data_IF_196765076407
#
_entry.id   IF_196765076407
#
_cell.length_a   1.000
_cell.length_b   1.000
_cell.length_c   1.000
_cell.angle_alpha   90.00
_cell.angle_beta   90.00
_cell.angle_gamma   90.00
#
_symmetry.space_group_name_H-M   'P 1'
#
loop_
_entity.id
_entity.type
_entity.pdbx_description
1 polymer ?
#
# COMPACT_ATOMS: atom_id res chain seq x y z
N UNK A 1 -39.87 11.80 -12.67
CA UNK A 1 -39.18 10.97 -11.37
C UNK A 1 -40.28 9.91 -10.75
N UNK A 2 -41.25 9.62 -10.76
CA UNK A 2 -41.81 8.99 -9.75
C UNK A 2 -41.75 7.25 -10.21
N UNK A 3 -41.88 6.99 -11.60
CA UNK A 3 -41.46 5.80 -11.94
C UNK A 3 -40.25 5.11 -11.38
N UNK A 4 -39.23 5.59 -11.58
CA UNK A 4 -38.22 4.91 -11.30
C UNK A 4 -37.80 4.73 -9.64
N UNK A 5 -38.65 5.84 -9.04
CA UNK A 5 -38.09 5.36 -7.52
C UNK A 5 -39.84 4.30 -6.79
N UNK A 6 -40.73 4.25 -7.76
CA UNK A 6 -41.58 3.30 -7.33
C UNK A 6 -40.82 1.85 -7.50
N UNK A 7 -39.97 1.60 -8.86
CA UNK A 7 -39.44 0.55 -9.64
C UNK A 7 -38.10 -0.11 -8.38
N UNK A 8 -37.45 0.64 -7.87
CA UNK A 8 -36.34 0.89 -6.63
C UNK A 8 -37.53 0.16 -5.84
N UNK A 9 -38.62 1.24 -4.79
CA UNK A 9 -39.14 0.09 -3.87
C UNK A 9 -39.39 -0.95 -3.93
N UNK A 10 -40.15 -1.27 -5.58
CA UNK A 10 -41.01 -2.70 -5.55
C UNK A 10 -39.52 -3.65 -5.20
N UNK A 11 -38.46 -3.36 -6.21
CA UNK A 11 -37.34 -4.36 -5.85
C UNK A 11 -36.68 -4.30 -4.41
N UNK A 12 -36.88 -3.76 -4.00
CA UNK A 12 -35.88 -3.97 -2.89
C UNK A 12 -37.10 -4.65 -1.63
N UNK A 13 -38.46 -4.00 -1.46
CA UNK A 13 -39.76 -5.28 -0.90
C UNK A 13 -39.11 -6.41 -1.46
N UNK A 14 -39.33 -6.85 -2.40
CA UNK A 14 -39.39 -8.29 -3.08
C UNK A 14 -38.28 -8.92 -2.65
N UNK A 15 -36.85 -8.31 -3.27
CA UNK A 15 -35.72 -8.65 -2.18
C UNK A 15 -35.24 -8.73 -0.56
N UNK A 16 -36.18 -8.47 0.29
CA UNK A 16 -36.05 -8.53 1.73
C UNK A 16 -37.26 -9.62 2.21
N UNK A 17 -37.95 -9.94 1.03
CA UNK A 17 -38.76 -11.20 1.47
C UNK A 17 -38.83 -12.90 1.07
N UNK A 18 -37.93 -12.72 -0.20
CA UNK A 18 -37.67 -14.08 -0.82
C UNK A 18 -36.02 -14.55 -0.53
N UNK A 19 -36.05 -15.62 0.27
CA UNK A 19 -34.71 -16.51 0.83
C UNK A 19 -33.68 -16.23 -0.72
N UNK A 20 -34.48 -17.26 -1.70
CA UNK A 20 -33.36 -16.89 -3.21
C UNK A 20 -33.16 -16.22 -3.70
N UNK A 21 -33.99 -15.27 -3.80
CA UNK A 21 -33.73 -13.63 -4.07
C UNK A 21 -32.73 -12.97 -2.97
N UNK A 22 -32.63 -12.82 -1.77
CA UNK A 22 -31.69 -12.57 -1.32
C UNK A 22 -30.57 -12.72 -1.17
N UNK A 23 -30.01 -14.67 -1.05
CA UNK A 23 -29.35 -15.11 -0.90
C UNK A 23 -28.82 -14.75 -2.45
N UNK A 24 -29.04 -14.69 -4.04
CA UNK A 24 -28.72 -14.38 -4.86
C UNK A 24 -28.17 -12.58 -5.14
N UNK A 25 -28.65 -12.05 -4.57
CA UNK A 25 -28.46 -10.42 -4.34
C UNK A 25 -27.08 -9.91 -3.59
N UNK A 26 -27.13 -11.19 -2.53
CA UNK A 26 -25.73 -11.15 -1.34
C UNK A 26 -24.84 -11.67 -1.76
N UNK A 27 -24.83 -12.59 -2.87
CA UNK A 27 -23.98 -13.78 -2.95
C UNK A 27 -23.05 -12.64 -4.42
N UNK A 28 -23.74 -12.11 -5.07
CA UNK A 28 -23.41 -10.59 -6.19
C UNK A 28 -23.52 -9.14 -5.71
N UNK A 29 -23.49 -9.33 -4.30
CA UNK A 29 -23.35 -7.40 -3.86
C UNK A 29 -22.92 -6.71 -4.58
N UNK A 30 -24.10 -5.59 -4.88
CA UNK A 30 -23.66 -4.33 -6.14
C UNK A 30 -22.94 -3.52 -5.39
N UNK A 31 -22.99 -3.35 -3.42
CA UNK A 31 -21.90 -2.79 -3.09
C UNK A 31 -20.44 -3.35 -3.02
N UNK A 32 -19.94 -2.94 -4.16
CA UNK A 32 -17.88 -3.16 -3.93
C UNK A 32 -17.23 -2.24 -3.42
N UNK A 33 -16.28 -2.34 -2.27
CA UNK A 33 -15.15 -2.07 -2.07
C UNK A 33 -14.23 -1.67 -2.83
N UNK A 34 -14.06 0.04 -3.03
CA UNK A 34 -12.62 0.44 -4.04
C UNK A 34 -11.81 0.95 -2.63
N UNK A 35 -10.78 1.07 -3.05
CA UNK A 35 -9.45 1.84 -2.58
C UNK A 35 -8.99 2.70 -3.34
N UNK A 36 -9.21 3.48 -2.55
CA UNK A 36 -8.39 5.63 -3.18
C UNK A 36 -7.25 5.69 -3.12
N UNK A 37 -6.63 6.13 -3.54
CA UNK A 37 -4.98 6.47 -3.08
C UNK A 37 -5.16 7.67 -3.44
N UNK A 38 -4.46 8.58 -1.86
CA UNK A 38 -4.52 10.25 -2.11
C UNK A 38 -2.97 10.01 -1.77
N UNK A 39 -1.88 10.78 -2.97
CA UNK A 39 -0.79 10.92 -2.56
C UNK A 39 -0.43 12.18 -1.45
N UNK A 40 -0.15 12.37 -0.48
CA UNK A 40 -0.21 13.41 0.72
C UNK A 40 1.08 13.96 1.06
N UNK A 41 2.50 13.69 0.63
CA UNK A 41 3.50 14.17 0.74
C UNK A 41 4.45 13.67 -0.86
N UNK A 42 4.93 15.26 -1.06
CA UNK A 42 6.19 14.49 -2.13
C UNK A 42 7.48 15.43 -1.82
N UNK A 43 8.46 14.84 -1.75
CA UNK A 43 10.12 15.10 -2.17
C UNK A 43 10.92 14.63 -2.73
N UNK A 44 11.95 15.00 -2.70
CA UNK A 44 13.33 14.44 -3.81
C UNK A 44 14.60 14.59 -2.51
N UNK A 45 14.71 13.32 -2.31
CA UNK A 45 16.26 12.86 -1.77
C UNK A 45 17.44 13.30 -2.38
N UNK A 46 17.92 13.69 -2.07
CA UNK A 46 19.44 14.70 -2.68
C UNK A 46 20.51 14.44 -1.79
N UNK A 47 20.74 13.67 -0.73
CA UNK A 47 21.63 13.19 -0.11
C UNK A 47 21.67 12.40 1.32
N UNK A 48 22.74 11.72 1.24
CA UNK A 48 22.74 11.29 2.73
C UNK A 48 23.67 11.83 3.83
N UNK A 49 23.49 11.01 4.90
CA UNK A 49 24.77 11.33 5.96
C UNK A 49 24.92 10.32 6.87
N UNK A 50 25.89 9.94 7.35
CA UNK A 50 25.89 9.18 8.54
C UNK A 50 25.93 10.19 9.90
N UNK A 51 25.07 9.50 10.86
CA UNK A 51 25.13 10.40 12.10
C UNK A 51 25.19 9.47 13.04
N UNK A 52 25.79 10.30 14.54
CA UNK A 52 25.86 9.42 15.54
C UNK A 52 25.36 10.51 17.12
N UNK A 53 24.42 9.86 17.95
CA UNK A 53 23.79 10.41 18.78
C UNK A 53 22.67 11.63 18.23
N UNK A 54 21.96 11.73 17.58
CA UNK A 54 21.22 12.75 16.52
C UNK A 54 19.81 13.09 17.58
N UNK A 55 20.17 14.56 18.32
CA UNK A 55 19.51 15.26 18.62
C UNK A 55 18.00 15.49 17.97
N UNK A 56 17.20 15.39 18.12
CA UNK A 56 15.41 15.40 17.31
C UNK A 56 14.79 16.86 18.25
N UNK A 57 14.60 17.74 17.95
CA UNK A 57 13.54 18.92 18.76
C UNK A 57 12.69 19.12 17.71
N UNK A 58 11.17 18.67 18.77
CA UNK A 58 9.99 18.87 17.67
C UNK A 58 9.66 20.32 18.43
N UNK A 59 9.49 21.25 17.10
CA UNK A 59 8.94 22.82 17.57
C UNK A 59 7.47 22.95 17.74
N UNK A 60 6.52 21.55 17.81
CA UNK A 60 5.43 21.98 17.92
C UNK A 60 4.47 21.61 19.21
N UNK A 61 5.41 21.06 20.23
CA UNK A 61 5.70 20.81 21.66
C UNK A 61 6.48 21.00 22.90
N UNK A 62 7.30 21.78 22.01
CA UNK A 62 8.97 22.19 22.54
C UNK A 62 9.47 20.89 23.63
N UNK A 63 8.73 19.57 23.76
CA UNK A 63 8.57 18.64 24.00
C UNK A 63 9.88 17.11 23.81
N UNK A 64 10.88 16.66 24.31
CA UNK A 64 11.68 15.75 23.79
C UNK A 64 10.44 14.78 23.45
N UNK A 65 10.07 14.26 22.33
CA UNK A 65 9.37 13.03 22.10
C UNK A 65 9.87 11.79 22.70
N UNK A 66 9.23 11.94 23.92
CA UNK A 66 9.76 10.37 24.35
C UNK A 66 9.45 8.98 24.34
N UNK A 67 8.52 9.03 22.89
CA UNK A 67 8.14 7.76 22.04
C UNK A 67 8.95 7.56 20.75
N UNK A 68 9.92 8.39 20.81
CA UNK A 68 10.81 8.34 19.26
C UNK A 68 11.64 7.25 19.82
N UNK A 69 11.82 6.12 19.84
CA UNK A 69 13.15 4.85 19.66
C UNK A 69 13.98 5.02 18.07
N UNK A 70 14.78 6.19 18.53
CA UNK A 70 16.27 6.50 16.92
C UNK A 70 17.39 5.70 17.49
N UNK A 71 18.18 4.84 16.37
CA UNK A 71 19.32 4.22 16.31
C UNK A 71 20.19 5.37 17.20
N UNK A 72 21.05 4.79 17.90
CA UNK A 72 22.49 5.20 18.22
C UNK A 72 23.12 6.13 17.14
N UNK A 73 23.19 5.45 16.17
CA UNK A 73 24.28 5.52 15.03
C UNK A 73 23.29 4.92 14.07
N UNK A 74 23.43 6.01 12.47
CA UNK A 74 23.08 5.14 11.43
C UNK A 74 23.37 6.37 10.36
N UNK A 75 22.81 5.55 8.69
CA UNK A 75 22.60 6.90 7.98
C UNK A 75 21.32 7.59 8.09
N UNK A 76 21.22 8.73 8.03
CA UNK A 76 20.02 9.97 7.71
C UNK A 76 19.52 10.26 5.97
N UNK A 77 18.52 10.28 5.59
CA UNK A 77 18.66 10.99 4.40
C UNK A 77 18.01 12.03 4.40
N UNK A 78 18.80 13.56 3.45
CA UNK A 78 18.38 14.82 2.94
C UNK A 78 17.56 14.88 2.27
N UNK A 79 16.35 15.54 2.21
CA UNK A 79 15.93 15.41 0.96
C UNK A 79 15.22 17.19 0.65
N UNK A 80 14.88 17.53 -0.24
CA UNK A 80 14.71 19.24 -0.44
C UNK A 80 13.80 20.05 0.78
N UNK A 81 12.68 18.82 1.51
CA UNK A 81 11.50 19.40 2.40
C UNK A 81 11.80 18.84 3.93
N UNK A 82 12.45 17.40 3.69
CA UNK A 82 12.53 16.51 4.71
C UNK A 82 13.74 16.22 5.11
N UNK A 83 13.71 15.35 6.29
CA UNK A 83 15.36 14.54 6.43
C UNK A 83 14.65 13.01 7.19
N UNK A 84 14.73 12.21 6.61
CA UNK A 84 14.79 10.68 7.01
C UNK A 84 15.51 10.32 8.08
N UNK A 85 14.59 9.98 8.99
CA UNK A 85 16.06 9.10 9.78
C UNK A 85 15.23 7.48 9.76
N UNK A 86 16.25 6.00 9.05
CA UNK A 86 15.53 5.07 9.49
C UNK A 86 16.35 4.41 10.47
N UNK A 87 14.58 3.88 10.88
CA UNK A 87 15.60 2.60 12.41
C UNK A 87 15.57 1.84 11.57
N UNK A 88 15.63 0.90 10.55
CA UNK A 88 15.74 -0.07 9.93
C UNK A 88 15.89 0.50 8.27
N UNK A 89 16.86 -0.77 7.89
CA UNK A 89 17.34 -0.32 6.03
C UNK A 89 18.33 0.19 5.92
N UNK A 90 18.53 1.32 6.51
CA UNK A 90 19.56 2.76 6.26
C UNK A 90 20.73 1.92 5.69
N UNK A 91 21.37 1.30 6.79
CA UNK A 91 23.00 0.50 6.07
C UNK A 91 22.54 -0.51 4.51
N UNK A 92 21.75 -0.81 4.73
CA UNK A 92 21.46 -1.64 3.07
C UNK A 92 21.54 -1.02 2.16
N UNK A 93 20.20 0.42 2.33
CA UNK A 93 20.01 1.02 1.31
C UNK A 93 21.65 2.03 0.97
N UNK A 94 22.47 1.93 1.83
CA UNK A 94 24.17 2.61 1.79
C UNK A 94 24.36 2.10 0.87
N UNK A 95 24.18 0.38 1.30
CA UNK A 95 25.48 -0.85 0.04
C UNK A 95 24.82 -0.44 -0.96
N UNK A 96 23.21 -0.60 -1.10
CA UNK A 96 22.44 -0.56 -2.64
C UNK A 96 22.73 0.41 -3.26
N UNK A 97 23.00 1.58 -2.93
CA UNK A 97 23.69 2.98 -3.63
C UNK A 97 25.23 3.04 -4.03
N UNK A 98 26.05 2.08 -3.15
CA UNK A 98 27.18 2.10 -4.21
C UNK A 98 27.21 0.81 -5.35
N UNK A 99 26.34 -0.20 -5.45
CA UNK A 99 25.79 -1.42 -6.15
C UNK A 99 25.14 -1.02 -7.59
N UNK A 100 24.38 0.06 -7.17
CA UNK A 100 23.72 0.73 -8.38
C UNK A 100 24.92 1.43 -9.20
N UNK A 101 26.03 1.39 -8.88
CA UNK A 101 27.45 2.32 -9.56
C UNK A 101 28.19 1.69 -10.74
N UNK A 102 27.55 -0.01 -10.63
CA UNK A 102 28.32 -1.04 -11.42
C UNK A 102 27.17 -1.47 -12.03
N UNK A 103 25.99 -1.45 -11.61
CA UNK A 103 24.78 -2.62 -12.27
C UNK A 103 23.61 -1.24 -11.99
N UNK A 104 23.02 -1.38 -13.37
CA UNK A 104 21.60 -0.12 -13.55
C UNK A 104 20.54 -0.84 -12.90
N UNK A 105 20.46 -0.68 -11.23
CA UNK A 105 19.02 -1.01 -10.37
C UNK A 105 18.43 0.31 -10.47
N UNK A 106 16.57 -1.12 -10.82
CA UNK A 106 15.31 0.11 -10.60
C UNK A 106 14.72 -0.19 -9.70
N UNK A 107 14.48 0.70 -9.12
CA UNK A 107 13.36 0.99 -7.81
C UNK A 107 12.22 1.00 -8.14
N UNK A 108 11.19 0.05 -8.16
CA UNK A 108 9.39 -0.23 -8.58
C UNK A 108 9.22 -0.55 -9.76
N UNK A 109 8.64 -1.31 -10.07
CA UNK A 109 7.28 -1.39 -11.31
C UNK A 109 7.29 0.04 -11.74
N UNK A 110 7.63 1.20 -11.82
CA UNK A 110 6.89 2.28 -12.45
C UNK A 110 8.05 2.94 -12.92
N UNK A 111 7.79 3.70 -14.34
CA UNK A 111 8.32 4.23 -15.57
C UNK A 111 8.99 5.53 -14.84
N UNK A 112 8.33 6.20 -13.99
CA UNK A 112 8.90 7.41 -13.31
C UNK A 112 10.24 7.68 -12.26
N UNK A 113 10.23 6.31 -11.74
CA UNK A 113 11.51 5.88 -10.90
C UNK A 113 11.17 6.40 -9.39
N UNK A 114 9.74 6.65 -9.28
CA UNK A 114 9.30 7.66 -8.10
C UNK A 114 9.08 6.37 -6.72
N UNK A 115 9.83 6.46 -5.61
CA UNK A 115 10.00 5.78 -4.04
C UNK A 115 8.26 6.17 -3.74
N UNK A 116 7.78 5.06 -3.95
CA UNK A 116 6.03 5.39 -3.39
C UNK A 116 6.01 4.76 -1.87
N UNK A 117 5.61 5.15 -0.81
CA UNK A 117 5.69 4.60 0.60
C UNK A 117 4.31 4.85 0.96
N UNK A 118 3.76 3.40 1.85
CA UNK A 118 2.21 3.67 1.98
C UNK A 118 2.34 4.16 3.83
N UNK A 119 1.75 5.47 4.05
CA UNK A 119 1.38 5.91 5.46
C UNK A 119 0.08 5.52 6.29
N UNK A 120 0.31 4.27 7.04
CA UNK A 120 -0.84 4.08 7.82
C UNK A 120 -1.23 4.88 8.63
N UNK A 121 -3.24 5.26 8.50
CA UNK A 121 -3.62 6.07 9.36
C UNK A 121 -3.29 6.62 10.61
N UNK A 122 -3.04 5.36 11.37
CA UNK A 122 -2.64 4.97 13.00
C UNK A 122 -0.85 5.61 13.22
N UNK A 123 -0.24 6.08 12.28
CA UNK A 123 1.21 6.67 12.11
C UNK A 123 1.74 7.77 11.80
N UNK A 124 0.55 8.18 11.64
CA UNK A 124 0.51 10.08 11.56
C UNK A 124 0.38 10.33 12.85
N UNK A 125 1.42 11.51 13.54
CA UNK A 125 0.71 11.85 15.21
C UNK A 125 1.57 13.33 14.30
N UNK A 126 0.87 14.66 15.59
CA UNK A 126 1.18 16.06 14.79
C UNK A 126 2.91 16.33 14.78
N UNK A 127 3.02 16.85 13.45
CA UNK A 127 4.46 16.81 13.10
C UNK A 127 5.34 15.58 13.61
N UNK A 128 4.81 14.30 13.34
CA UNK A 128 5.51 13.50 12.90
C UNK A 128 4.85 12.51 11.95
N UNK A 129 5.77 11.39 11.45
CA UNK A 129 5.33 11.02 10.49
C UNK A 129 5.91 9.58 10.25
N UNK A 130 5.83 8.65 11.10
CA UNK A 130 6.48 7.09 10.82
C UNK A 130 5.56 6.55 9.64
N UNK A 131 7.14 5.63 9.06
CA UNK A 131 6.71 4.72 7.68
C UNK A 131 7.20 3.52 8.25
N UNK A 132 6.75 2.41 7.61
CA UNK A 132 7.18 0.99 7.50
C UNK A 132 7.13 0.10 6.50
N UNK A 133 7.65 0.44 5.78
CA UNK A 133 7.37 -0.22 4.04
C UNK A 133 8.43 -1.03 3.62
N UNK A 134 8.28 -1.88 2.23
CA UNK A 134 9.28 -2.67 2.03
C UNK A 134 9.68 -2.12 0.21
N UNK A 135 10.60 -1.68 0.61
CA UNK A 135 11.63 -0.91 -0.93
C UNK A 135 11.89 -2.09 -1.98
N UNK A 136 11.28 -2.39 -2.87
CA UNK A 136 11.13 -2.94 -4.00
C UNK A 136 12.21 -2.72 -4.94
N UNK A 137 13.15 -3.62 -5.35
CA UNK A 137 14.42 -3.31 -6.25
C UNK A 137 14.81 -4.33 -7.08
N UNK A 138 14.82 -4.04 -8.55
CA UNK A 138 14.77 -5.20 -9.69
C UNK A 138 15.57 -4.85 -10.31
N UNK A 139 15.87 -5.46 -11.78
CA UNK A 139 16.91 -5.75 -12.44
C UNK A 139 16.37 -5.29 -13.67
N UNK A 140 16.02 -4.44 -14.75
CA UNK A 140 15.85 -4.67 -16.31
C UNK A 140 16.01 -5.82 -17.03
N UNK A 141 15.21 -6.87 -17.68
CA UNK A 141 15.11 -7.96 -18.00
C UNK A 141 15.82 -7.69 -19.48
N UNK A 142 16.51 -6.60 -20.30
CA UNK A 142 16.88 -6.44 -20.97
C UNK A 142 18.56 -6.00 -20.81
N UNK A 143 18.66 -6.23 -19.87
CA UNK A 143 20.60 -5.66 -19.54
C UNK A 143 21.05 -7.21 -18.72
N UNK A 144 22.06 -7.37 -19.64
CA UNK A 144 22.93 -8.72 -19.68
C UNK A 144 23.98 -8.32 -18.87
N UNK A 145 24.08 -9.22 -17.54
CA UNK A 145 24.91 -9.49 -16.65
C UNK A 145 25.44 -9.96 -16.89
N UNK A 146 27.30 -9.04 -16.81
CA UNK A 146 28.40 -10.19 -16.51
C UNK A 146 28.15 -11.43 -15.14
N UNK A 147 29.36 -12.60 -15.49
CA UNK A 147 29.22 -13.76 -14.14
C UNK A 147 29.40 -13.04 -12.78
N UNK A 148 30.52 -11.93 -13.17
CA UNK A 148 30.95 -11.05 -11.77
C UNK A 148 30.00 -10.34 -11.04
N UNK A 149 28.88 -9.24 -12.42
CA UNK A 149 27.53 -8.53 -11.57
C UNK A 149 26.42 -9.40 -11.00
N UNK A 150 26.26 -10.81 -11.60
CA UNK A 150 25.61 -11.53 -10.71
C UNK A 150 26.50 -12.33 -9.77
N UNK A 151 27.33 -12.28 -9.30
CA UNK A 151 27.81 -12.92 -8.54
C UNK A 151 27.56 -11.93 -7.08
N UNK A 152 27.84 -10.49 -7.73
CA UNK A 152 27.49 -9.31 -6.62
C UNK A 152 25.86 -9.69 -6.49
N UNK A 153 25.38 -9.42 -6.93
CA UNK A 153 23.96 -9.71 -6.94
C UNK A 153 23.49 -10.55 -5.89
N UNK A 154 23.88 -11.88 -6.02
CA UNK A 154 23.71 -12.88 -5.30
C UNK A 154 24.24 -12.46 -3.71
N UNK A 155 25.26 -12.44 -3.72
CA UNK A 155 26.22 -11.72 -2.52
C UNK A 155 25.41 -10.91 -1.64
N UNK A 156 24.68 -10.03 -2.59
CA UNK A 156 23.83 -8.88 -1.45
C UNK A 156 22.53 -9.20 -1.65
N UNK A 157 22.24 -10.64 -1.75
CA UNK A 157 20.92 -11.15 -1.47
C UNK A 157 19.50 -10.88 -2.50
N UNK A 158 19.92 -10.59 -3.65
CA UNK A 158 19.14 -10.88 -5.12
C UNK A 158 18.83 -12.07 -4.86
N UNK A 159 17.69 -11.82 -5.45
CA UNK A 159 17.04 -14.26 -5.62
C UNK A 159 16.57 -13.56 -7.16
N UNK A 160 16.72 -14.67 -8.27
CA UNK A 160 16.13 -14.68 -9.67
C UNK A 160 14.58 -15.33 -9.24
N UNK A 161 13.82 -14.07 -9.85
CA UNK A 161 12.56 -15.13 -9.91
C UNK A 161 12.15 -14.82 -11.15
N UNK A 162 11.17 -15.69 -11.81
CA UNK A 162 10.58 -15.97 -13.01
C UNK A 162 8.90 -15.62 -12.43
N UNK A 163 8.55 -14.81 -13.52
CA UNK A 163 7.51 -13.90 -13.60
C UNK A 163 7.17 -14.52 -15.38
N UNK A 164 6.20 -15.70 -15.58
CA UNK A 164 5.79 -16.02 -16.81
C UNK A 164 7.02 -16.88 -17.23
N UNK A 165 7.72 -16.27 -18.66
CA UNK A 165 8.94 -17.00 -19.52
C UNK A 165 10.25 -16.04 -18.87
N UNK A 166 9.68 -14.94 -18.72
CA UNK A 166 11.01 -14.17 -17.57
C UNK A 166 11.66 -14.04 -16.32
N UNK A 167 12.50 -13.88 -16.66
CA UNK A 167 13.96 -13.94 -15.47
C UNK A 167 14.21 -12.50 -15.00
N UNK A 168 13.81 -11.96 -13.69
CA UNK A 168 14.25 -10.95 -13.15
C UNK A 168 14.86 -10.67 -11.83
N UNK A 169 16.41 -10.15 -11.69
CA UNK A 169 16.80 -10.66 -10.20
C UNK A 169 16.06 -9.44 -9.38
N UNK A 170 15.79 -9.64 -8.39
CA UNK A 170 15.06 -8.93 -7.42
C UNK A 170 14.91 -9.49 -5.85
N UNK A 171 15.03 -7.83 -5.33
CA UNK A 171 14.88 -7.62 -3.60
C UNK A 171 14.57 -6.93 -2.77
N UNK A 172 13.56 -7.38 -1.92
CA UNK A 172 13.02 -6.56 -1.06
C UNK A 172 13.80 -6.07 0.28
N UNK A 173 14.29 -4.76 0.20
CA UNK A 173 14.53 -3.85 1.73
C UNK A 173 13.83 -3.82 2.26
N UNK A 174 13.47 -4.31 3.78
CA UNK A 174 12.51 -3.49 4.61
C UNK A 174 13.20 -2.40 5.28
N UNK A 175 12.02 -1.19 5.29
CA UNK A 175 12.53 -0.01 5.50
C UNK A 175 11.40 0.60 6.45
N UNK A 176 12.04 0.95 7.68
CA UNK A 176 11.34 2.08 8.37
C UNK A 176 12.02 2.70 9.27
N UNK A 177 10.84 3.83 9.61
CA UNK A 177 11.87 5.36 10.13
C UNK A 177 10.56 6.31 10.14
N UNK A 178 11.42 7.16 10.43
CA UNK A 178 10.67 8.68 10.74
C UNK A 178 10.86 10.01 9.67
N UNK A 179 9.53 10.89 9.49
CA UNK A 179 9.88 11.73 8.41
C UNK A 179 9.72 12.75 9.03
N UNK A 180 10.86 13.84 9.53
CA UNK A 180 10.91 15.14 10.23
C UNK A 180 10.64 16.29 9.06
N UNK A 181 10.76 17.40 9.40
CA UNK A 181 10.72 18.96 8.61
C UNK A 181 12.12 18.56 8.74
N UNK A 182 12.76 19.80 7.51
CA UNK A 182 14.13 19.74 7.49
C UNK A 182 14.75 20.60 8.77
N UNK A 183 14.13 21.25 9.11
CA UNK A 183 14.26 22.10 10.25
C UNK A 183 14.53 21.30 12.15
N UNK A 184 13.83 20.54 12.26
CA UNK A 184 13.47 19.84 13.18
C UNK A 184 14.97 18.63 13.75
N UNK A 185 15.40 18.65 13.00
CA UNK A 185 16.88 18.13 13.20
C UNK A 185 18.15 19.20 13.00
N UNK A 186 19.39 19.07 13.98
CA UNK A 186 20.28 19.18 13.78
C UNK A 186 21.24 18.72 13.31
N UNK A 187 21.61 18.81 12.24
CA UNK A 187 22.56 17.96 10.76
C UNK A 187 23.59 18.12 11.66
N UNK A 188 24.48 17.03 11.58
CA UNK A 188 25.87 16.62 11.73
C UNK A 188 26.65 17.53 11.03
N UNK A 189 27.77 18.52 11.60
CA UNK A 189 28.62 19.07 10.87
C UNK A 189 29.54 18.80 9.73
N UNK A 190 29.67 17.42 9.37
CA UNK A 190 30.41 16.73 8.47
C UNK A 190 29.99 15.17 8.36
N UNK A 191 29.00 15.20 7.71
CA UNK A 191 29.28 13.61 6.80
C UNK A 191 28.13 13.62 5.64
N UNK A 192 28.68 13.89 4.48
CA UNK A 192 27.65 13.86 3.21
C UNK A 192 28.15 12.94 2.65
N UNK A 193 27.51 11.75 3.10
CA UNK A 193 27.48 10.24 1.90
C UNK A 193 26.97 10.58 0.91
N UNK A 194 27.57 11.22 -0.42
CA UNK A 194 26.71 11.50 -1.82
C UNK A 194 26.53 9.94 -1.98
N UNK A 195 24.80 10.33 -2.26
CA UNK A 195 24.26 9.04 -2.86
C UNK A 195 24.37 9.40 -4.19
N UNK A 196 24.44 8.18 -4.83
CA UNK A 196 24.89 8.50 -6.81
C UNK A 196 23.75 9.34 -7.71
N UNK A 197 22.90 9.39 -7.24
CA UNK A 197 21.68 10.16 -7.96
C UNK A 197 20.41 10.55 -6.55
N UNK A 198 20.12 11.66 -7.34
CA UNK A 198 18.97 12.15 -6.54
C UNK A 198 17.49 11.33 -6.36
N UNK A 199 16.68 10.78 -5.28
CA UNK A 199 15.18 9.77 -5.29
C UNK A 199 14.03 10.52 -5.32
N UNK A 200 13.25 10.73 -5.68
CA UNK A 200 11.73 10.78 -5.72
C UNK A 200 11.40 10.28 -5.24
N UNK A 201 10.28 10.76 -3.90
CA UNK A 201 9.69 10.44 -3.08
C UNK A 201 8.58 10.47 -2.94
N UNK A 202 7.14 9.42 -2.68
CA UNK A 202 5.86 10.24 -2.72
C UNK A 202 5.10 9.17 -1.21
N UNK A 203 4.47 9.97 -0.12
CA UNK A 203 3.71 9.18 1.04
C UNK A 203 2.81 9.11 0.76
N UNK A 204 2.05 8.49 0.26
CA UNK A 204 0.72 8.22 0.18
C UNK A 204 -0.19 7.42 1.34
N UNK A 205 -1.71 7.67 1.40
CA UNK A 205 -2.84 6.99 2.32
C UNK A 205 -3.64 6.14 1.33
N UNK A 206 -3.97 5.24 1.35
CA UNK A 206 -5.02 4.67 1.24
C UNK A 206 -6.68 4.60 1.85
N UNK A 207 -7.40 4.74 1.49
CA UNK A 207 -8.83 5.18 1.93
C UNK A 207 -9.63 3.83 1.88
N UNK A 208 -10.24 2.68 1.95
CA UNK A 208 -11.45 2.19 1.26
C UNK A 208 -13.00 3.24 1.34
N UNK A 209 -13.20 2.86 0.53
CA UNK A 209 -14.78 3.33 0.25
C UNK A 209 -15.60 2.30 -0.64
N UNK A 210 -16.75 2.42 -0.02
CA UNK A 210 -17.93 1.80 -0.66
C UNK A 210 -18.39 2.16 -2.14
N UNK A 211 -18.33 1.56 -2.90
CA UNK A 211 -19.47 2.35 -4.00
C UNK A 211 -20.13 1.32 -4.84
N UNK A 212 -20.71 1.85 -5.89
CA UNK A 212 -21.97 1.45 -6.63
C UNK A 212 -21.65 0.22 -7.75
N UNK A 213 -21.39 -1.22 -7.85
CA UNK A 213 -21.07 -1.94 -9.21
C UNK A 213 -22.48 -1.67 -9.68
N UNK A 214 -22.40 -0.74 -10.81
CA UNK A 214 -23.22 -0.83 -11.97
C UNK A 214 -23.17 -2.39 -12.47
N UNK A 215 -22.51 -2.66 -13.04
CA UNK A 215 -22.85 -4.23 -14.14
C UNK A 215 -23.12 -5.25 -13.00
N UNK A 216 -22.78 -5.09 -11.37
CA UNK A 216 -23.49 -6.14 -10.42
C UNK A 216 -25.26 -6.08 -10.30
N UNK A 217 -25.17 -4.09 -10.13
CA UNK A 217 -26.58 -3.89 -10.03
C UNK A 217 -27.51 -4.64 -11.19
N UNK A 218 -27.09 -3.95 -11.92
CA UNK A 218 -27.78 -4.48 -13.83
C UNK A 218 -28.26 -6.00 -13.71
N UNK A 219 -27.17 -6.89 -13.39
CA UNK A 219 -27.05 -8.48 -13.27
C UNK A 219 -27.80 -8.97 -12.34
N UNK A 220 -28.14 -8.24 -10.86
CA UNK A 220 -29.31 -8.72 -10.28
C UNK A 220 -30.34 -8.27 -10.95
N UNK A 221 -30.39 -7.26 -11.02
CA UNK A 221 -32.36 -7.02 -11.34
C UNK A 221 -32.32 -7.61 -13.06
N UNK A 222 -31.64 -8.08 -13.71
CA UNK A 222 -32.23 -8.66 -14.85
C UNK A 222 -32.32 -10.30 -14.14
N UNK A 223 -31.49 -10.96 -13.11
CA UNK A 223 -31.87 -12.01 -12.78
C UNK A 223 -33.41 -12.53 -11.22
N UNK A 224 -33.66 -11.16 -10.83
CA UNK A 224 -34.63 -10.93 -10.12
C UNK A 224 -36.00 -11.66 -10.70
N UNK A 225 -36.36 -11.48 -11.54
CA UNK A 225 -38.20 -12.07 -12.00
C UNK A 225 -37.81 -13.45 -11.58
N UNK A 226 -36.78 -14.48 -12.06
CA UNK A 226 -36.77 -15.70 -11.84
C UNK A 226 -36.30 -15.76 -10.25
N UNK A 227 -35.59 -15.25 -9.95
CA UNK A 227 -35.50 -15.77 -8.39
C UNK A 227 -36.62 -15.62 -7.77
N UNK A 228 -37.83 -14.33 -7.97
CA UNK A 228 -39.40 -14.57 -7.33
C UNK A 228 -39.56 -15.25 -7.79
N UNK A 229 -39.64 -16.31 -8.89
CA UNK A 229 -40.70 -17.15 -9.27
C UNK A 229 -39.87 -18.22 -8.86
N UNK A 230 -38.86 -18.59 -8.30
CA UNK A 230 -38.22 -19.49 -7.59
C UNK A 230 -38.35 -19.25 -5.98
N UNK A 231 -38.61 -17.91 -5.42
CA UNK A 231 -38.76 -17.72 -4.38
C UNK A 231 -40.47 -18.36 -4.00
N UNK A 232 -41.60 -18.47 -4.74
CA UNK A 232 -43.09 -18.44 -4.85
C UNK A 232 -43.26 -20.08 -4.67
N UNK A 233 -42.16 -20.84 -5.57
CA UNK A 233 -42.51 -21.78 -5.84
C UNK A 233 -41.81 -22.82 -4.27
N UNK A 234 -40.72 -22.37 -4.43
CA UNK A 234 -39.99 -23.00 -2.92
C UNK A 234 -40.32 -23.03 -1.55
N UNK A 235 -40.64 -21.71 -1.62
CA UNK A 235 -40.99 -21.07 0.04
C UNK A 235 -42.61 -22.00 0.37
N UNK A 236 -43.44 -22.51 -0.12
CA UNK A 236 -44.54 -23.16 0.61
C UNK A 236 -44.09 -24.59 0.66
N UNK A 237 -43.00 -25.34 -0.22
CA UNK A 237 -42.62 -26.65 0.13
C UNK A 237 -41.44 -26.43 1.32
N UNK A 238 -40.83 -25.51 1.38
CA UNK A 238 -39.95 -25.45 2.73
C UNK A 238 -40.87 -25.30 3.65
N UNK A 239 -41.67 -24.95 3.82
CA UNK A 239 -42.87 -24.40 5.16
C UNK A 239 -43.11 -25.65 5.73
N UNK A 240 -43.86 -26.33 4.60
CA UNK A 240 -44.53 -27.73 4.75
C UNK A 240 -43.04 -28.77 5.27
N UNK A 241 -41.77 -28.75 4.96
CA UNK A 241 -40.82 -29.45 5.50
C UNK A 241 -40.35 -29.34 6.84
N UNK A 242 -40.20 -27.92 7.24
CA UNK A 242 -40.48 -27.27 7.90
C UNK A 242 -41.13 -27.74 9.49
N UNK A 243 -42.55 -27.79 8.96
CA UNK A 243 -43.48 -28.00 10.00
C UNK A 243 -43.56 -29.39 10.39
N UNK A 244 -43.42 -30.20 9.47
CA UNK A 244 -42.88 -31.54 9.78
C UNK A 244 -41.81 -31.95 10.65
N UNK A 245 -40.58 -30.98 10.02
CA UNK A 245 -39.87 -31.27 10.90
C UNK A 245 -39.70 -31.00 12.41
N UNK A 246 -40.35 -29.85 12.65
CA UNK A 246 -40.55 -29.49 14.20
C UNK A 246 -41.90 -30.33 15.09
N UNK A 247 -42.52 -30.85 14.34
CA UNK A 247 -43.60 -31.32 14.44
C UNK A 247 -43.35 -32.78 15.24
N UNK A 248 -41.95 -33.31 14.57
CA UNK A 248 -41.42 -34.29 15.28
C UNK A 248 -40.15 -34.33 16.54
#
# INVERSE_FOLDING_TARGET
MNKLLACFLSVSILSSTGCVTAAVWDSNAAKETKIKVSVDLKDNIVSAFEYKDISVKNKLTNQKLKDIELPTSGYGFLGDKYIYILTNGSAELMKLNELIKVIPLLAFNNPEGVIRIEIKPDERREGLVKFNDNYFVYIDKKYTLSPEQEKSLKDFGFSERRFDNDKSWVKTIPISGYLFDRNGITLPSASNAKLHQPYKVEFYTTEEYKSLSAGKLAGNVMITPFTIAADIIATPILLILYANYVNK
#
